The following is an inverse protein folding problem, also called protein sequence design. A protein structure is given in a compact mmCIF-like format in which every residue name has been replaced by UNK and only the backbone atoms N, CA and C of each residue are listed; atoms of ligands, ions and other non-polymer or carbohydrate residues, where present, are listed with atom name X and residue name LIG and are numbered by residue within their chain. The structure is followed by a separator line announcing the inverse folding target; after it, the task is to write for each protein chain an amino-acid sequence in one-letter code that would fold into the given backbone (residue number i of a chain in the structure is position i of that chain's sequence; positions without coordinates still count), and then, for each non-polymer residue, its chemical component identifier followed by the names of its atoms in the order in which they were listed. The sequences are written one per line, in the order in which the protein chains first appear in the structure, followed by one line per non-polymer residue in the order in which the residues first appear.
data_IF_354102220652
#
_entry.id   IF_354102220652
#
_cell.length_a   1.000
_cell.length_b   1.000
_cell.length_c   1.000
_cell.angle_alpha   90.00
_cell.angle_beta   90.00
_cell.angle_gamma   90.00
#
_symmetry.space_group_name_H-M   'P 1'
#
loop_
_entity.id
_entity.type
_entity.pdbx_description
1 polymer ?
#
# COMPACT_ATOMS: atom_id res chain seq x y z
N UNK A 1 23.38 8.55 32.68
CA UNK A 1 22.09 7.51 33.47
C UNK A 1 21.93 6.90 31.60
N UNK A 2 22.42 6.40 30.94
CA UNK A 2 21.64 5.37 29.77
C UNK A 2 20.25 4.59 30.77
N UNK A 3 19.42 5.00 30.91
CA UNK A 3 18.32 4.01 31.60
C UNK A 3 17.54 3.39 30.24
N UNK A 4 17.44 2.09 30.28
CA UNK A 4 16.47 1.17 30.08
C UNK A 4 14.88 1.54 29.42
N UNK A 5 15.00 2.16 28.25
CA UNK A 5 14.19 2.65 27.72
C UNK A 5 13.61 1.90 26.14
N UNK A 6 14.58 0.83 25.87
CA UNK A 6 14.53 0.31 24.81
C UNK A 6 13.75 -1.00 24.61
N UNK A 7 12.60 -1.34 25.86
CA UNK A 7 11.91 -2.50 25.85
C UNK A 7 10.40 -1.62 25.33
N UNK A 8 10.00 -2.40 24.23
CA UNK A 8 8.88 -2.14 23.76
C UNK A 8 7.44 -2.43 24.63
N UNK A 9 6.84 -1.80 24.30
CA UNK A 9 5.79 -2.10 25.48
C UNK A 9 4.79 -3.51 24.44
N UNK A 10 4.18 -4.08 25.48
CA UNK A 10 2.98 -5.13 25.00
C UNK A 10 2.11 -4.52 23.53
N UNK A 11 1.82 -3.19 23.57
CA UNK A 11 0.93 -2.82 22.72
C UNK A 11 2.15 -2.26 21.96
N UNK A 12 3.13 -2.13 21.39
CA UNK A 12 4.43 -2.05 20.18
C UNK A 12 3.73 -3.18 19.43
N UNK A 13 3.97 -4.29 20.08
CA UNK A 13 3.62 -5.68 19.14
C UNK A 13 2.56 -5.80 18.78
N UNK A 14 1.13 -5.29 19.40
CA UNK A 14 -0.06 -5.48 18.72
C UNK A 14 -0.15 -4.87 17.35
N UNK A 15 0.26 -3.39 17.74
CA UNK A 15 0.38 -2.32 16.43
C UNK A 15 1.38 -2.85 15.53
N UNK A 16 2.20 -3.07 15.91
CA UNK A 16 3.29 -3.99 14.38
C UNK A 16 2.46 -4.91 13.74
N UNK A 17 2.51 -6.13 14.69
CA UNK A 17 1.51 -7.31 14.07
C UNK A 17 0.27 -6.80 13.20
N UNK A 18 -0.60 -5.90 13.73
CA UNK A 18 -2.01 -4.77 13.00
C UNK A 18 -1.03 -4.05 11.60
N UNK A 19 -0.20 -3.91 11.64
CA UNK A 19 0.08 -3.04 10.21
C UNK A 19 1.30 -4.33 9.65
N UNK A 20 1.76 -5.41 9.70
CA UNK A 20 2.38 -6.22 9.63
C UNK A 20 1.14 -7.38 8.43
N UNK A 21 -0.12 -7.40 9.07
CA UNK A 21 -1.63 -8.37 8.34
C UNK A 21 -2.14 -7.23 7.84
N UNK A 22 -1.88 -5.59 7.84
CA UNK A 22 -2.48 -4.82 6.80
C UNK A 22 -1.57 -4.64 5.40
N UNK A 23 -0.50 -4.71 5.24
CA UNK A 23 0.59 -4.91 4.42
C UNK A 23 0.33 -6.03 3.67
N UNK A 24 0.41 -7.64 4.54
CA UNK A 24 0.13 -8.41 3.75
C UNK A 24 -1.37 -8.83 2.86
N UNK A 25 -2.43 -8.04 3.81
CA UNK A 25 -3.66 -8.06 3.13
C UNK A 25 -3.67 -7.38 1.63
N UNK A 26 -3.04 -6.03 1.46
CA UNK A 26 -2.35 -5.72 0.30
C UNK A 26 -1.76 -6.24 -0.62
N UNK A 27 -0.88 -7.51 0.03
CA UNK A 27 0.09 -8.11 -0.77
C UNK A 27 -0.48 -8.68 -1.44
N UNK A 28 -1.95 -9.66 -0.48
CA UNK A 28 -3.04 -10.62 -1.62
C UNK A 28 -3.62 -9.68 -2.87
N UNK A 29 -4.16 -8.61 -2.35
CA UNK A 29 -5.20 -7.89 -3.45
C UNK A 29 -4.22 -7.39 -4.33
N UNK A 30 -2.70 -7.38 -4.34
CA UNK A 30 -1.82 -6.93 -5.46
C UNK A 30 -1.80 -8.38 -6.03
N UNK A 31 -1.39 -9.73 -5.39
CA UNK A 31 -1.66 -10.72 -6.48
C UNK A 31 -2.61 -10.87 -7.24
N UNK A 32 -4.01 -10.75 -6.54
CA UNK A 32 -4.96 -10.72 -7.12
C UNK A 32 -5.33 -9.04 -8.63
N UNK A 33 -4.98 -8.35 -8.42
CA UNK A 33 -4.85 -7.40 -9.42
C UNK A 33 -3.60 -8.20 -10.56
N UNK A 34 -2.78 -8.37 -10.38
CA UNK A 34 -2.05 -9.28 -11.54
C UNK A 34 -2.61 -9.91 -11.84
N UNK A 35 -3.12 -10.95 -11.10
CA UNK A 35 -3.79 -12.21 -11.96
C UNK A 35 -4.72 -11.66 -12.64
N UNK A 36 -5.92 -10.56 -12.15
CA UNK A 36 -6.75 -10.05 -12.55
C UNK A 36 -5.95 -9.44 -14.25
N UNK A 37 -4.97 -8.49 -14.36
CA UNK A 37 -4.56 -8.09 -15.46
C UNK A 37 -4.09 -9.47 -16.42
N UNK A 38 -3.66 -10.78 -16.14
CA UNK A 38 -3.36 -11.68 -17.12
C UNK A 38 -4.11 -12.04 -17.16
N UNK A 39 -5.50 -12.48 -16.66
CA UNK A 39 -6.56 -13.53 -17.18
C UNK A 39 -7.62 -12.13 -17.85
N UNK A 40 -7.65 -11.21 -17.68
CA UNK A 40 -8.92 -10.22 -18.28
C UNK A 40 -7.99 -8.87 -18.70
N UNK A 41 -7.18 -9.19 -19.70
CA UNK A 41 -6.74 -8.20 -20.38
C UNK A 41 -7.15 -6.94 -20.49
N UNK A 42 -8.29 -7.23 -21.44
CA UNK A 42 -9.29 -6.25 -22.15
C UNK A 42 -10.27 -4.95 -20.93
N UNK A 43 -10.25 -5.57 -19.47
CA UNK A 43 -10.65 -4.57 -18.49
C UNK A 43 -9.96 -3.83 -18.06
N UNK A 44 -8.72 -4.32 -18.04
CA UNK A 44 -7.25 -3.95 -17.30
C UNK A 44 -5.91 -2.97 -18.35
N UNK A 45 -6.80 -2.86 -19.59
CA UNK A 45 -5.57 -2.52 -20.43
C UNK A 45 -5.26 -1.07 -20.09
N UNK A 46 -5.99 -0.34 -19.67
CA UNK A 46 -6.16 1.23 -19.62
C UNK A 46 -6.31 0.96 -17.64
N UNK A 47 -5.15 1.66 -17.18
CA UNK A 47 -5.17 1.64 -15.42
C UNK A 47 -4.62 0.89 -15.00
N UNK A 48 -4.55 -0.55 -15.42
CA UNK A 48 -3.91 -1.92 -14.57
C UNK A 48 -2.94 -1.49 -14.14
N UNK A 49 -2.10 -1.04 -14.99
CA UNK A 49 -0.38 -0.45 -14.78
C UNK A 49 -0.32 0.45 -13.73
N UNK A 50 -1.19 1.27 -13.34
CA UNK A 50 -1.10 1.95 -12.21
C UNK A 50 -1.57 1.43 -11.11
N UNK A 51 -2.46 0.79 -11.12
CA UNK A 51 -2.99 -0.12 -10.00
C UNK A 51 -2.27 -0.85 -9.47
N UNK A 52 -1.13 -1.91 -10.63
CA UNK A 52 0.45 -2.70 -9.86
C UNK A 52 1.08 -2.07 -9.77
N UNK A 53 1.47 -1.05 -9.98
CA UNK A 53 2.39 0.15 -9.55
C UNK A 53 2.43 1.10 -8.03
N UNK A 54 1.49 1.13 -8.24
CA UNK A 54 0.58 1.74 -7.06
C UNK A 54 0.84 1.15 -5.58
N UNK A 55 0.00 -0.18 -5.79
CA UNK A 55 0.10 -1.36 -5.07
C UNK A 55 1.72 -1.92 -3.78
N UNK A 56 2.46 -1.60 -4.44
CA UNK A 56 3.63 -1.46 -3.80
C UNK A 56 3.53 -0.01 -2.67
N UNK A 57 3.38 0.75 -3.54
CA UNK A 57 3.78 1.76 -2.32
C UNK A 57 2.81 1.93 -1.12
N UNK A 58 1.83 1.08 -0.80
CA UNK A 58 0.42 1.00 0.23
C UNK A 58 1.15 0.43 0.77
N UNK A 59 1.86 -1.30 0.23
CA UNK A 59 2.80 -1.95 0.73
C UNK A 59 3.77 -1.51 1.71
N UNK A 60 4.94 -1.15 1.19
CA UNK A 60 5.82 0.01 1.72
C UNK A 60 5.03 0.92 2.81
N UNK A 61 4.46 1.64 2.97
CA UNK A 61 3.76 2.56 3.70
C UNK A 61 3.46 1.86 4.83
N UNK A 62 2.83 0.48 5.03
CA UNK A 62 2.31 -0.41 5.90
C UNK A 62 4.13 -1.00 6.71
N UNK A 63 4.93 -1.25 6.01
CA UNK A 63 6.31 -1.74 6.52
C UNK A 63 6.95 -0.34 7.33
N UNK A 64 7.06 0.32 6.65
CA UNK A 64 7.21 1.74 7.09
C UNK A 64 6.74 2.13 8.86
N UNK A 65 5.54 1.99 8.28
CA UNK A 65 4.78 2.23 9.97
C UNK A 65 4.94 1.21 11.10
N UNK A 66 5.14 0.11 10.53
CA UNK A 66 5.50 -1.18 11.17
C UNK A 66 7.25 -0.77 11.51
N UNK A 67 8.19 -0.50 10.60
CA UNK A 67 9.77 -0.03 11.45
C UNK A 67 8.94 1.23 12.22
N UNK A 68 8.41 1.73 12.31
CA UNK A 68 8.31 3.50 13.13
C UNK A 68 7.78 2.66 14.57
N UNK A 69 7.18 2.22 14.61
CA UNK A 69 6.30 1.14 16.05
C UNK A 69 7.51 0.45 16.48
N UNK A 70 8.65 0.35 15.94
CA UNK A 70 9.53 -0.63 16.50
C UNK A 70 11.08 -0.18 16.79
N UNK A 71 10.87 1.30 15.78
CA UNK A 71 11.72 1.87 15.79
C UNK A 71 12.92 2.83 17.32
N UNK A 72 13.90 3.09 17.30
CA UNK A 72 14.46 4.13 17.61
C UNK A 72 14.16 5.12 17.73
N UNK A 73 13.90 6.72 18.66
CA UNK A 73 13.21 7.59 18.45
C UNK A 73 14.34 8.69 16.99
N UNK A 74 15.27 8.52 17.14
CA UNK A 74 16.05 8.68 16.23
C UNK A 74 15.82 8.72 14.46
N UNK A 75 14.84 7.38 14.27
CA UNK A 75 14.85 7.24 12.33
C UNK A 75 12.99 7.15 12.95
N UNK A 76 12.42 7.44 13.44
CA UNK A 76 10.84 7.83 13.38
C UNK A 76 10.64 8.88 12.59
N UNK A 77 11.17 9.95 12.49
CA UNK A 77 10.92 11.35 11.55
C UNK A 77 11.63 10.89 10.05
N UNK A 78 11.63 9.67 10.16
CA UNK A 78 12.40 9.31 8.60
C UNK A 78 11.34 8.54 8.30
N UNK A 79 10.99 7.49 9.09
CA UNK A 79 9.89 6.42 8.68
C UNK A 79 8.44 7.00 8.20
N UNK A 80 7.96 8.33 9.56
CA UNK A 80 6.66 9.12 9.22
C UNK A 80 6.51 9.64 7.89
N UNK A 81 7.89 10.27 7.64
CA UNK A 81 7.91 10.73 6.34
C UNK A 81 7.79 9.88 4.88
N UNK A 82 8.63 8.91 5.29
CA UNK A 82 8.32 7.47 4.11
C UNK A 82 6.82 7.08 4.14
N UNK A 83 6.73 6.87 5.03
CA UNK A 83 4.91 6.03 5.64
C UNK A 83 4.00 7.43 4.74
N UNK A 84 4.40 8.78 4.92
CA UNK A 84 3.11 9.88 4.33
C UNK A 84 3.43 9.51 2.67
N UNK A 85 4.72 9.73 2.46
CA UNK A 85 4.69 9.82 1.06
C UNK A 85 4.74 8.68 0.37
N UNK A 86 5.08 7.76 0.61
CA UNK A 86 4.34 6.29 0.19
C UNK A 86 2.73 6.30 0.35
N UNK A 87 2.67 6.40 1.12
CA UNK A 87 0.80 6.71 1.01
C UNK A 87 0.51 7.54 0.29
N UNK A 88 1.12 8.86 0.00
CA UNK A 88 0.14 9.73 -1.23
C UNK A 88 0.71 9.25 -2.27
N UNK A 89 1.53 8.80 -3.14
CA UNK A 89 2.05 8.21 -4.42
C UNK A 89 0.43 7.11 -4.09
N UNK A 90 0.79 6.15 -3.63
CA UNK A 90 -0.12 5.22 -3.57
C UNK A 90 -1.50 5.32 -3.98
N UNK A 91 -2.00 5.89 -2.78
CA UNK A 91 -3.02 6.64 -3.40
C UNK A 91 -3.54 6.98 -4.49
N UNK A 92 -2.51 8.08 -4.94
CA UNK A 92 -2.82 9.21 -6.62
C UNK A 92 -2.79 8.04 -7.72
N UNK A 93 -1.89 6.76 -7.60
CA UNK A 93 -2.05 5.92 -8.36
C UNK A 93 -2.95 4.82 -8.76
N UNK A 94 -3.66 4.22 -7.48
CA UNK A 94 -4.69 3.92 -6.97
C UNK A 94 -6.14 4.51 -7.90
N UNK A 95 -6.05 6.14 -7.37
CA UNK A 95 -7.35 6.94 -7.82
C UNK A 95 -7.23 6.86 -9.17
N UNK A 96 -5.85 7.05 -9.80
CA UNK A 96 -5.49 7.42 -11.37
C UNK A 96 -6.52 5.75 -12.18
N UNK A 97 -5.74 5.12 -11.37
CA UNK A 97 -5.51 3.50 -12.16
C UNK A 97 -7.48 3.02 -12.56
N UNK A 98 -8.12 2.99 -11.07
CA UNK A 98 -9.18 3.59 -10.60
C UNK A 98 -10.15 4.16 -11.89
N UNK A 99 -9.84 5.32 -12.07
CA UNK A 99 -10.69 6.46 -12.78
C UNK A 99 -10.85 5.96 -14.55
N UNK A 100 -9.65 5.40 -14.57
CA UNK A 100 -9.19 5.20 -16.31
C UNK A 100 -9.86 3.80 -16.11
N UNK A 101 -9.91 2.85 -15.60
CA UNK A 101 -10.55 1.34 -15.76
C UNK A 101 -12.20 2.01 -15.65
N UNK A 102 -12.73 2.43 -15.10
CA UNK A 102 -13.84 2.79 -14.90
C UNK A 102 -14.88 3.46 -16.25
N UNK A 103 -14.11 4.47 -16.55
CA UNK A 103 -13.96 5.36 -17.69
C UNK A 103 -13.96 4.14 -19.33
N UNK A 104 -12.83 3.39 -19.15
CA UNK A 104 -13.08 2.63 -20.41
C UNK A 104 -13.93 1.89 -20.36
N UNK A 105 -14.57 1.33 -19.18
CA UNK A 105 -15.15 0.00 -18.76
C UNK A 105 -16.86 0.88 -19.22
N UNK A 106 -16.98 2.39 -18.95
CA UNK A 106 -18.45 2.45 -19.19
C UNK A 106 -18.38 2.75 -21.15
N UNK A 107 -17.34 3.04 -21.27
CA UNK A 107 -17.34 3.01 -23.15
C UNK A 107 -17.61 2.03 -23.72
N UNK A 108 -17.11 1.17 -22.81
CA UNK A 108 -17.41 -0.11 -23.60
C UNK A 108 -18.81 -0.57 -23.30
N UNK A 109 -19.58 -0.24 -22.51
CA UNK A 109 -20.65 -0.37 -22.25
C UNK A 109 -21.98 0.22 -22.83
N UNK A 110 -21.49 1.63 -23.31
CA UNK A 110 -22.15 2.52 -23.79
C UNK A 110 -22.18 2.26 -25.56
N UNK A 111 -21.27 1.33 -26.44
CA UNK A 111 -21.49 0.95 -27.53
C UNK A 111 -22.02 -0.48 -27.74
N UNK A 112 -22.91 -0.89 -26.56
CA UNK A 112 -23.72 -1.84 -26.80
C UNK A 112 -24.91 -1.90 -26.75
#
# INVERSE_FOLDING_TARGET
MLGKDWALKPTDHVTFTTEMVIAGGFLVVWVLVILLRVHYPKFTKIGGTELIIGMPFIILKGVFDGLDTISPDNFKIIFDSLESSFLFIGLILLGVGLLRIANHSAKIWEVR
#
